data_IF_262694683521
#
_entry.id   IF_262694683521
#
_cell.length_a   1.000
_cell.length_b   1.000
_cell.length_c   1.000
_cell.angle_alpha   90.00
_cell.angle_beta   90.00
_cell.angle_gamma   90.00
#
_symmetry.space_group_name_H-M   'P 1'
#
loop_
_entity.id
_entity.type
_entity.pdbx_description
1 polymer ?
#
# COMPACT_ATOMS: atom_id res chain seq x y z
N UNK A 1 -29.08 -7.26 -13.30
CA UNK A 1 -27.34 -7.03 -13.75
C UNK A 1 -26.66 -5.96 -12.98
N UNK A 2 -26.86 -4.79 -12.34
CA UNK A 2 -26.35 -3.84 -11.51
C UNK A 2 -25.38 -4.43 -10.11
N UNK A 3 -26.41 -5.22 -9.44
CA UNK A 3 -25.62 -5.78 -8.57
C UNK A 3 -24.64 -6.82 -8.65
N UNK A 4 -24.82 -7.20 -10.28
CA UNK A 4 -23.19 -8.37 -10.36
C UNK A 4 -21.69 -6.98 -10.78
N UNK A 5 -22.48 -6.03 -11.19
CA UNK A 5 -21.02 -5.37 -11.38
C UNK A 5 -20.56 -4.41 -10.23
N UNK A 6 -21.48 -4.41 -9.02
CA UNK A 6 -20.90 -4.06 -7.87
C UNK A 6 -20.28 -4.86 -7.32
N UNK A 7 -21.08 -5.97 -6.86
CA UNK A 7 -20.20 -7.46 -6.44
C UNK A 7 -18.81 -7.43 -7.20
N UNK A 8 -18.07 -7.54 -8.40
CA UNK A 8 -17.33 -7.82 -9.33
C UNK A 8 -16.25 -6.74 -8.58
N UNK A 9 -16.91 -5.19 -8.55
CA UNK A 9 -15.81 -4.02 -8.63
C UNK A 9 -15.32 -4.23 -6.92
N UNK A 10 -16.62 -4.55 -5.79
CA UNK A 10 -15.94 -4.89 -4.69
C UNK A 10 -15.20 -6.09 -4.26
N UNK A 11 -15.03 -6.84 -5.10
CA UNK A 11 -14.30 -8.01 -5.55
C UNK A 11 -12.83 -7.81 -5.72
N UNK A 12 -12.58 -7.21 -6.81
CA UNK A 12 -11.50 -6.33 -7.85
C UNK A 12 -10.69 -6.01 -6.24
N UNK A 13 -11.72 -4.72 -5.71
CA UNK A 13 -11.29 -3.97 -4.79
C UNK A 13 -10.21 -4.32 -3.82
N UNK A 14 -11.10 -5.54 -3.39
CA UNK A 14 -10.54 -6.30 -1.84
C UNK A 14 -9.59 -7.21 -2.98
N UNK A 15 -9.23 -7.86 -3.77
CA UNK A 15 -8.41 -8.56 -4.35
C UNK A 15 -6.77 -7.50 -4.66
N UNK A 16 -7.35 -6.17 -5.22
CA UNK A 16 -6.68 -5.40 -5.08
C UNK A 16 -5.41 -4.76 -3.55
N UNK A 17 -6.18 -4.73 -3.01
CA UNK A 17 -5.92 -4.63 -1.59
C UNK A 17 -5.33 -5.73 -1.28
N UNK A 18 -5.15 -6.95 -1.22
CA UNK A 18 -4.91 -8.23 -0.88
C UNK A 18 -3.45 -8.13 -2.29
N UNK A 19 -3.74 -8.00 -3.01
CA UNK A 19 -1.91 -7.44 -4.18
C UNK A 19 -0.97 -6.18 -3.62
N UNK A 20 -1.69 -5.63 -2.91
CA UNK A 20 -0.94 -4.22 -2.48
C UNK A 20 -0.07 -4.45 -1.05
N UNK A 21 -1.42 -5.18 -0.04
CA UNK A 21 -0.41 -5.16 0.71
C UNK A 21 0.33 -6.61 1.40
N UNK A 22 -0.37 -7.81 0.81
CA UNK A 22 0.50 -8.54 0.83
C UNK A 22 2.27 -8.56 1.11
N UNK A 23 2.55 -7.88 -0.22
CA UNK A 23 3.96 -7.98 -0.40
C UNK A 23 4.52 -6.87 0.55
N UNK A 24 4.00 -6.17 1.36
CA UNK A 24 4.38 -5.08 2.34
C UNK A 24 4.67 -6.43 3.41
N UNK A 25 3.63 -7.22 3.95
CA UNK A 25 3.70 -7.69 4.87
C UNK A 25 4.68 -8.89 4.79
N UNK A 26 4.61 -9.71 4.08
CA UNK A 26 5.61 -10.57 3.44
C UNK A 26 7.22 -10.11 3.58
N UNK A 27 7.24 -9.08 3.17
CA UNK A 27 8.65 -8.48 3.67
C UNK A 27 9.15 -7.93 5.07
N UNK A 28 8.14 -7.48 5.35
CA UNK A 28 8.18 -6.91 6.59
C UNK A 28 9.03 -7.90 7.50
N UNK A 29 7.96 -9.25 7.78
CA UNK A 29 7.86 -10.22 8.86
C UNK A 29 7.95 -11.31 8.39
N UNK A 30 8.67 -11.85 6.79
CA UNK A 30 8.83 -12.94 6.90
C UNK A 30 10.27 -12.77 6.13
N UNK A 31 10.14 -12.07 4.73
CA UNK A 31 11.30 -12.14 4.10
C UNK A 31 12.41 -11.76 5.19
N UNK A 32 12.70 -10.21 5.23
CA UNK A 32 13.57 -9.63 5.93
C UNK A 32 14.54 -10.01 7.16
N UNK A 33 13.14 -10.60 8.01
CA UNK A 33 14.02 -11.59 8.98
C UNK A 33 14.71 -12.87 8.34
N UNK A 34 14.06 -13.35 7.60
CA UNK A 34 14.36 -14.49 7.58
C UNK A 34 16.00 -14.87 6.91
N UNK A 35 15.90 -13.86 5.92
CA UNK A 35 17.09 -13.19 4.77
C UNK A 35 18.44 -13.23 5.93
N UNK A 36 18.36 -12.92 6.93
CA UNK A 36 20.08 -12.49 7.63
C UNK A 36 20.42 -13.73 8.13
N UNK A 37 19.64 -15.14 7.85
CA UNK A 37 20.05 -16.41 7.84
C UNK A 37 21.16 -16.91 6.96
N UNK A 38 21.36 -15.74 5.84
CA UNK A 38 21.98 -16.47 4.38
C UNK A 38 22.91 -15.72 4.51
N UNK A 39 24.32 -16.88 4.41
CA UNK A 39 25.85 -16.47 4.86
C UNK A 39 26.03 -15.65 3.97
N UNK A 40 25.87 -16.21 2.72
CA UNK A 40 26.39 -15.63 1.41
C UNK A 40 25.12 -14.35 0.59
N UNK A 41 26.73 -13.19 0.64
CA UNK A 41 25.82 -11.90 0.56
C UNK A 41 25.24 -11.72 -0.23
N UNK A 42 26.05 -12.10 -1.66
CA UNK A 42 26.02 -11.95 -2.73
C UNK A 42 24.15 -12.46 -3.32
N UNK A 43 23.95 -13.97 -3.02
CA UNK A 43 22.52 -14.48 -3.13
C UNK A 43 21.87 -14.20 -2.16
N UNK A 44 22.28 -13.53 -0.85
CA UNK A 44 21.23 -12.65 -0.76
C UNK A 44 20.37 -11.35 -1.00
N UNK A 45 21.63 -10.41 -1.78
CA UNK A 45 21.34 -9.58 -2.59
C UNK A 45 20.63 -9.82 -3.66
N UNK A 46 20.36 -11.08 -4.54
CA UNK A 46 20.29 -10.89 -5.59
C UNK A 46 18.79 -11.28 -5.43
N UNK A 47 18.66 -12.75 -4.37
CA UNK A 47 16.97 -12.83 -4.05
C UNK A 47 16.31 -11.46 -3.85
N UNK A 48 17.08 -10.60 -2.65
CA UNK A 48 16.41 -9.73 -2.11
C UNK A 48 15.95 -8.61 -3.57
N UNK A 49 16.47 -8.12 -4.78
CA UNK A 49 16.41 -7.50 -5.54
C UNK A 49 15.43 -8.20 -6.27
N UNK A 50 15.44 -9.24 -6.85
CA UNK A 50 14.30 -10.60 -7.41
C UNK A 50 12.88 -10.32 -6.93
N UNK A 51 13.17 -10.70 -5.34
CA UNK A 51 11.78 -10.80 -4.63
C UNK A 51 11.29 -9.35 -4.99
N UNK A 52 11.74 -8.05 -4.32
CA UNK A 52 11.36 -6.70 -4.45
C UNK A 52 10.95 -6.48 -5.89
N UNK A 53 11.80 -6.28 -6.99
CA UNK A 53 11.06 -6.06 -8.33
C UNK A 53 9.69 -6.97 -8.43
N UNK A 54 9.78 -8.27 -8.59
CA UNK A 54 8.32 -8.79 -8.91
C UNK A 54 6.86 -8.45 -7.63
N UNK A 55 7.36 -8.44 -6.50
CA UNK A 55 6.51 -7.72 -5.44
C UNK A 55 6.28 -6.31 -5.83
N UNK A 56 7.14 -5.72 -6.76
CA UNK A 56 6.80 -4.40 -7.31
C UNK A 56 6.04 -4.34 -8.11
N UNK A 57 6.15 -5.22 -9.16
CA UNK A 57 4.80 -4.84 -9.98
C UNK A 57 3.44 -5.92 -9.90
N UNK A 58 3.50 -6.88 -8.67
CA UNK A 58 2.38 -7.20 -7.89
C UNK A 58 1.35 -5.87 -7.26
N UNK A 59 2.47 -5.31 -6.70
CA UNK A 59 1.84 -4.24 -6.12
C UNK A 59 1.02 -3.35 -6.92
N UNK A 60 1.62 -2.88 -8.62
CA UNK A 60 1.76 -2.20 -9.28
C UNK A 60 0.32 -2.57 -9.49
N UNK A 61 -0.06 -4.09 -10.01
CA UNK A 61 -1.30 -4.47 -10.72
C UNK A 61 -2.43 -3.85 -9.57
N UNK A 62 -1.96 -4.45 -8.17
CA UNK A 62 -3.20 -4.42 -6.78
C UNK A 62 -3.44 -2.67 -6.84
N UNK A 63 -2.79 -1.65 -6.69
CA UNK A 63 -3.11 -0.40 -6.87
C UNK A 63 -4.00 -0.22 -8.35
N UNK A 64 -3.31 -0.34 -9.49
CA UNK A 64 -4.28 -0.14 -10.57
C UNK A 64 -5.94 -1.17 -10.32
N UNK A 65 -5.97 -2.15 -9.35
CA UNK A 65 -7.69 -2.83 -9.23
C UNK A 65 -7.84 -1.70 -8.06
N UNK A 66 -7.12 -1.40 -7.28
CA UNK A 66 -7.79 -0.53 -5.99
C UNK A 66 -8.69 0.53 -6.72
N UNK A 67 -7.30 1.30 -7.66
CA UNK A 67 -7.76 2.79 -8.12
C UNK A 67 -8.87 2.65 -9.25
N UNK A 68 -9.21 1.87 -9.92
CA UNK A 68 -10.43 1.33 -11.17
C UNK A 68 -11.35 0.81 -10.33
N UNK A 69 -11.74 -0.08 -9.44
CA UNK A 69 -12.76 -0.59 -8.43
C UNK A 69 -13.30 0.51 -7.56
N UNK A 70 -12.09 1.16 -7.07
CA UNK A 70 -12.74 2.11 -6.18
C UNK A 70 -12.97 3.31 -6.92
N UNK A 71 -12.86 3.63 -7.81
CA UNK A 71 -13.87 4.85 -8.71
C UNK A 71 -14.93 4.86 -8.73
N UNK A 72 -15.04 3.69 -9.34
CA UNK A 72 -16.20 3.22 -9.56
C UNK A 72 -17.48 2.92 -8.32
N UNK A 73 -17.01 2.33 -6.94
CA UNK A 73 -17.48 2.63 -5.92
C UNK A 73 -17.61 3.53 -5.55
N UNK A 74 -17.13 4.55 -5.19
CA UNK A 74 -17.30 6.38 -5.28
C UNK A 74 -18.33 6.63 -6.44
N UNK A 75 -17.79 6.54 -7.53
CA UNK A 75 -19.13 7.42 -8.83
C UNK A 75 -20.33 6.75 -7.99
N UNK A 76 -20.58 5.38 -7.71
CA UNK A 76 -22.07 4.64 -7.78
C UNK A 76 -22.49 4.82 -6.47
N UNK A 77 -21.61 4.93 -4.90
CA UNK A 77 -22.32 5.35 -3.88
C UNK A 77 -23.52 5.48 -3.28
N UNK A 78 -24.16 6.84 -4.20
CA UNK A 78 -25.27 7.49 -3.51
C UNK A 78 -26.41 6.55 -3.96
N UNK A 79 -26.41 5.93 -5.01
CA UNK A 79 -27.71 5.27 -5.40
C UNK A 79 -27.56 3.85 -5.05
N UNK A 80 -26.51 3.40 -4.51
CA UNK A 80 -26.22 1.83 -3.60
C UNK A 80 -27.01 2.48 -2.28
N UNK A 81 -26.68 3.43 -1.80
CA UNK A 81 -27.48 3.54 -0.49
C UNK A 81 -28.39 4.49 -0.29
N UNK A 82 -29.02 4.84 -1.59
CA UNK A 82 -30.38 5.50 -2.00
C UNK A 82 -30.38 6.68 -1.22
N UNK A 83 -29.38 7.54 -1.48
CA UNK A 83 -29.15 9.07 -0.46
C UNK A 83 -30.04 9.74 -1.81
N UNK A 84 -30.53 11.29 -1.23
CA UNK A 84 -31.21 11.46 -2.36
C UNK A 84 -30.42 13.05 -2.49
N UNK A 85 -30.39 13.52 -3.76
CA UNK A 85 -29.42 14.54 -4.86
C UNK A 85 -28.82 16.11 -3.64
N UNK A 86 -30.45 16.29 -3.01
CA UNK A 86 -30.30 17.24 -1.65
C UNK A 86 -29.04 17.19 -0.59
N UNK A 87 -28.85 15.96 -0.44
CA UNK A 87 -27.84 15.72 0.93
C UNK A 87 -25.97 15.81 0.30
N UNK A 88 -25.44 17.05 0.81
CA UNK A 88 -23.87 16.79 0.94
C UNK A 88 -23.31 15.88 0.79
N UNK A 89 -22.00 15.43 0.03
CA UNK A 89 -21.08 14.85 0.88
C UNK A 89 -20.73 14.66 1.80
N UNK A 90 -20.36 16.11 2.28
CA UNK A 90 -19.87 16.07 3.70
C UNK A 90 -20.85 16.42 4.47
N UNK A 91 -22.39 16.00 4.33
CA UNK A 91 -23.02 16.45 5.45
C UNK A 91 -23.52 15.02 5.91
N UNK A 92 -22.53 13.91 5.24
CA UNK A 92 -22.48 12.51 6.20
C UNK A 92 -21.15 12.03 6.62
N UNK A 93 -20.92 11.48 7.42
CA UNK A 93 -19.77 10.85 8.09
C UNK A 93 -19.40 9.74 7.03
N UNK A 94 -19.94 9.00 5.79
CA UNK A 94 -19.29 8.82 4.73
C UNK A 94 -18.24 9.58 3.81
N UNK A 95 -18.80 10.90 3.84
CA UNK A 95 -17.74 11.87 2.50
C UNK A 95 -16.60 12.41 3.46
N UNK A 96 -16.86 12.98 5.12
CA UNK A 96 -15.27 12.63 5.66
C UNK A 96 -14.81 11.55 5.84
N UNK A 97 -14.83 10.39 5.76
CA UNK A 97 -14.46 9.04 6.51
C UNK A 97 -13.41 9.13 4.55
N UNK A 98 -13.97 9.49 3.79
CA UNK A 98 -13.76 8.98 2.42
C UNK A 98 -12.34 9.80 2.03
N UNK A 99 -12.62 11.52 2.33
CA UNK A 99 -11.94 12.45 2.45
C UNK A 99 -10.47 12.07 3.22
N UNK A 100 -10.65 11.85 3.95
CA UNK A 100 -9.49 11.36 5.47
C UNK A 100 -8.85 10.10 4.47
N UNK A 101 -9.45 9.04 4.31
CA UNK A 101 -9.00 8.00 3.76
C UNK A 101 -8.11 8.13 2.48
N UNK A 102 -9.01 9.18 1.33
CA UNK A 102 -8.16 9.69 -0.17
C UNK A 102 -6.56 10.48 0.57
N UNK A 103 -6.86 11.70 1.55
CA UNK A 103 -5.82 12.04 2.45
C UNK A 103 -4.65 11.42 2.57
N UNK A 104 -5.03 10.17 3.32
CA UNK A 104 -4.24 9.00 3.88
C UNK A 104 -3.39 8.43 2.45
N UNK A 105 -3.95 8.16 1.60
CA UNK A 105 -3.66 7.47 0.12
C UNK A 105 -2.64 8.28 -0.52
N UNK A 106 -2.83 10.01 -0.22
CA UNK A 106 -1.68 10.47 -0.91
C UNK A 106 -0.79 10.37 -0.17
N UNK A 107 -0.70 10.61 0.96
CA UNK A 107 0.69 10.21 2.05
C UNK A 107 1.20 9.70 1.71
N UNK A 108 0.42 8.45 1.39
CA UNK A 108 1.35 6.98 1.24
C UNK A 108 1.72 6.73 -0.14
N UNK A 109 1.22 7.46 -1.12
CA UNK A 109 1.43 7.05 -2.57
C UNK A 109 3.09 8.33 -2.69
N UNK A 110 2.69 9.06 -2.32
CA UNK A 110 4.45 10.28 -1.54
C UNK A 110 5.24 9.43 -0.92
N UNK A 111 5.06 8.52 -0.23
CA UNK A 111 5.74 8.10 0.97
C UNK A 111 6.25 6.84 0.24
N UNK A 112 6.01 5.64 -0.59
CA UNK A 112 5.98 4.77 -1.36
C UNK A 112 6.48 5.44 -2.39
N UNK A 113 6.59 6.64 -3.31
CA UNK A 113 7.26 6.97 -4.12
C UNK A 113 9.01 7.88 -4.12
N UNK A 114 8.46 7.96 -2.75
CA UNK A 114 10.07 8.87 -2.47
C UNK A 114 11.09 7.14 -2.12
N UNK A 115 10.47 6.59 -1.61
CA UNK A 115 11.14 4.79 -1.58
C UNK A 115 11.58 4.44 -2.64
N UNK A 116 10.28 3.91 -3.73
CA UNK A 116 10.84 3.49 -4.70
C UNK A 116 12.28 4.14 -5.82
N UNK A 117 11.78 5.49 -5.59
CA UNK A 117 12.50 6.19 -6.58
C UNK A 117 14.18 6.53 -6.25
N UNK A 118 14.10 6.87 -4.66
CA UNK A 118 15.34 7.57 -3.61
C UNK A 118 16.14 6.00 -2.77
N UNK A 119 15.04 5.65 -2.25
CA UNK A 119 15.75 5.04 -1.06
C UNK A 119 16.09 3.67 -1.22
N UNK A 120 15.29 2.56 -1.71
CA UNK A 120 15.62 1.61 -2.58
C UNK A 120 16.54 1.42 -3.43
N UNK A 121 16.61 1.78 -4.44
CA UNK A 121 17.45 1.97 -5.55
C UNK A 121 19.41 2.02 -4.35
N UNK A 122 19.34 3.36 -3.88
CA UNK A 122 20.68 3.85 -3.15
C UNK A 122 21.10 2.62 -2.21
N UNK A 123 19.93 1.74 -1.38
CA UNK A 123 20.13 0.69 -0.39
C UNK A 123 20.26 -0.22 -0.98
N UNK A 124 19.82 -0.58 -2.32
CA UNK A 124 20.73 -1.81 -3.40
C UNK A 124 21.60 -1.49 -3.83
N UNK A 125 21.85 -0.58 -4.45
CA UNK A 125 23.43 -0.31 -4.90
C UNK A 125 25.00 -0.14 -3.85
N UNK A 126 24.26 -0.03 -2.63
CA UNK A 126 25.23 -0.22 -1.30
C UNK A 126 25.49 -1.78 -1.48
N UNK A 127 23.97 -2.40 -1.34
CA UNK A 127 24.30 -3.84 -0.70
C UNK A 127 24.98 -4.72 -1.58
N UNK A 128 25.06 -4.15 -2.99
CA UNK A 128 25.50 -5.20 -4.47
C UNK A 128 27.24 -4.16 -4.41
N UNK A 129 27.76 -3.53 -4.10
CA UNK A 129 28.77 -3.27 -4.07
C UNK A 129 29.56 -3.66 -3.26
N UNK A 130 28.91 -4.02 -1.61
CA UNK A 130 29.50 -4.46 -0.54
C UNK A 130 29.60 -5.78 -0.78
N UNK A 131 28.59 -6.65 -1.66
CA UNK A 131 28.61 -8.08 -2.26
C UNK A 131 29.94 -8.33 -3.25
N UNK A 132 30.14 -7.44 -4.26
CA UNK A 132 31.32 -7.59 -4.68
C UNK A 132 33.15 -7.00 -4.37
N UNK A 133 32.59 -6.61 -2.93
CA UNK A 133 34.06 -6.47 -2.10
C UNK A 133 34.32 -5.08 -1.85
N UNK A 134 33.64 -4.38 -2.70
CA UNK A 134 33.91 -2.65 -2.40
C UNK A 134 34.11 -2.37 -1.29
N UNK A 135 35.13 -1.37 -0.78
CA UNK A 135 34.55 -0.70 0.94
C UNK A 135 33.72 0.26 0.65
N UNK A 136 32.19 -0.13 1.62
CA UNK A 136 31.11 0.76 1.55
C UNK A 136 31.05 1.65 3.25
N UNK A 137 30.37 2.17 3.13
CA UNK A 137 29.93 2.72 4.90
C UNK A 137 29.25 2.28 5.29
N UNK A 138 29.80 1.62 5.91
CA UNK A 138 28.78 0.73 7.26
C UNK A 138 27.96 1.80 7.81
N UNK A 139 28.23 2.95 8.26
CA UNK A 139 26.91 4.05 8.92
C UNK A 139 26.28 4.42 7.99
N UNK A 140 26.06 4.79 7.03
CA UNK A 140 25.55 4.89 5.67
C UNK A 140 24.55 3.88 5.35
N UNK A 141 25.14 2.45 5.30
CA UNK A 141 24.14 1.53 4.89
C UNK A 141 23.60 1.32 6.07
N UNK A 142 24.40 1.50 7.50
CA UNK A 142 23.37 1.25 8.28
C UNK A 142 22.06 2.30 8.68
N UNK A 143 22.52 3.72 8.43
CA UNK A 143 21.14 4.65 8.01
C UNK A 143 20.35 4.21 6.90
N UNK A 144 20.40 3.80 5.73
CA UNK A 144 19.91 3.82 4.81
C UNK A 144 18.94 2.30 4.85
N UNK A 145 18.97 1.37 5.63
CA UNK A 145 18.66 0.26 5.97
C UNK A 145 17.37 0.82 7.22
N UNK A 146 17.95 1.58 8.12
CA UNK A 146 16.68 2.31 9.35
C UNK A 146 15.91 2.48 8.60
N UNK A 147 16.02 3.92 7.64
CA UNK A 147 15.61 4.77 7.14
C UNK A 147 14.04 3.98 6.08
N UNK A 148 14.57 2.93 5.46
CA UNK A 148 14.12 2.00 4.37
C UNK A 148 12.78 1.12 5.33
N UNK A 149 13.39 0.43 6.55
CA UNK A 149 12.59 -0.14 7.03
C UNK A 149 11.45 0.96 8.32
N UNK A 150 12.04 1.79 8.76
CA UNK A 150 10.94 3.05 8.64
C UNK A 150 9.99 3.30 8.10
N UNK A 151 10.70 3.81 6.55
CA UNK A 151 9.05 4.26 5.08
C UNK A 151 8.30 2.83 4.94
N UNK A 152 9.19 1.72 5.03
CA UNK A 152 7.89 0.54 4.76
C UNK A 152 7.25 0.31 5.88
N UNK A 153 7.49 0.50 7.35
CA UNK A 153 6.39 0.49 8.38
C UNK A 153 5.24 1.22 8.46
N UNK A 154 5.78 2.39 8.43
CA UNK A 154 4.90 3.83 8.17
C UNK A 154 4.27 3.18 6.78
N UNK A 155 4.37 3.40 5.93
CA UNK A 155 3.71 3.00 4.84
C UNK A 155 2.69 1.83 5.13
N UNK A 156 3.09 0.94 5.69
CA UNK A 156 2.29 -0.35 5.83
C UNK A 156 1.06 0.41 6.91
N UNK A 157 1.51 1.09 8.29
CA UNK A 157 0.44 1.00 9.07
C UNK A 157 -0.44 2.21 8.50
N UNK A 158 -0.02 3.27 7.76
CA UNK A 158 -0.94 3.84 6.49
C UNK A 158 -1.99 3.36 6.41
N UNK A 159 -1.39 2.11 5.15
CA UNK A 159 -2.15 1.26 4.42
C UNK A 159 -3.36 0.73 5.15
N UNK A 160 -2.73 -0.18 6.49
CA UNK A 160 -3.75 -0.60 7.22
C UNK A 160 -4.85 0.51 7.83
N UNK A 161 -4.18 2.33 8.24
CA UNK A 161 -5.36 2.75 8.34
C UNK A 161 -6.55 3.10 7.10
N UNK A 162 -6.16 2.83 6.31
CA UNK A 162 -6.73 3.32 4.93
C UNK A 162 -7.86 2.13 4.88
N UNK A 163 -7.15 0.92 4.97
CA UNK A 163 -8.22 -0.54 4.91
C UNK A 163 -8.99 -0.05 5.73
N UNK A 164 -8.75 0.01 7.31
CA UNK A 164 -9.81 0.51 8.54
C UNK A 164 -10.93 1.05 8.17
N UNK A 165 -10.33 2.58 7.66
CA UNK A 165 -11.26 3.83 6.72
C UNK A 165 -12.55 3.14 6.00
N UNK A 166 -12.09 1.99 5.23
CA UNK A 166 -12.60 1.58 3.91
C UNK A 166 -13.48 0.41 4.40
N UNK A 167 -13.48 -0.07 5.60
CA UNK A 167 -14.16 -1.23 6.13
C UNK A 167 -14.88 -0.40 6.35
N UNK A 168 -15.13 1.02 7.42
CA UNK A 168 -16.09 1.52 8.16
C UNK A 168 -16.91 2.67 6.99
N UNK A 169 -16.29 2.46 5.90
CA UNK A 169 -17.44 3.30 4.93
C UNK A 169 -18.41 1.82 4.33
N UNK A 170 -18.36 0.63 4.59
CA UNK A 170 -19.06 -0.53 4.37
C UNK A 170 -20.03 -0.53 5.20
N UNK A 171 -20.10 0.08 6.49
CA UNK A 171 -20.61 -0.21 7.35
C UNK A 171 -21.62 0.79 7.12
N UNK A 172 -22.75 0.54 6.56
CA UNK A 172 -23.72 1.74 6.05
C UNK A 172 -24.52 2.73 7.52
N UNK A 173 -25.09 2.22 8.43
CA UNK A 173 -25.79 2.34 10.06
C UNK A 173 -24.68 3.36 10.54
N UNK A 174 -23.21 3.40 10.48
CA UNK A 174 -22.60 4.18 10.84
C UNK A 174 -22.40 5.20 9.89
N UNK A 175 -21.48 4.91 8.94
CA UNK A 175 -20.81 5.94 7.66
C UNK A 175 -22.43 7.07 6.80
N UNK A 176 -23.58 6.33 6.63
CA UNK A 176 -24.82 7.39 6.62
C UNK A 176 -25.24 7.89 7.44
N UNK A 177 -24.49 8.32 9.05
CA UNK A 177 -25.28 9.58 10.03
C UNK A 177 -24.96 10.48 9.45
N UNK A 178 -25.89 11.37 9.60
CA UNK A 178 -25.06 13.13 9.65
C UNK A 178 -24.15 13.70 10.53
N UNK A 179 -23.56 14.28 10.26
CA UNK A 179 -22.08 14.93 11.12
C UNK A 179 -23.00 16.05 12.45
#
# INVERSE_FOLDING_TARGET
MENGIRILMVWLHVLGVALWVGPQFFLAFAWVPASRGIADVPTRVKAMRTITRRFGYIGGVGLGLILIAGTYLISTWRDYWGVGDEVGFLDLRYGWIFTIKMALLLVMLVLVGFHIFSIGPRQLDLLERQANGERVSEEELARLRRLSMTLSMLTLLITLAIMALGVTLSVGEYSLQEM
#
